data_IF_547910730141
#
_entry.id   IF_547910730141
#
_cell.length_a   1.000
_cell.length_b   1.000
_cell.length_c   1.000
_cell.angle_alpha   90.00
_cell.angle_beta   90.00
_cell.angle_gamma   90.00
#
_symmetry.space_group_name_H-M   'P 1'
#
loop_
_entity.id
_entity.type
_entity.pdbx_description
1 polymer ?
#
# COMPACT_ATOMS: atom_id res chain seq x y z
N UNK A 1 -29.99 -0.77 14.24
CA UNK A 1 -29.17 -0.84 14.60
C UNK A 1 -27.80 -0.16 12.93
N UNK A 2 -27.31 0.63 13.58
CA UNK A 2 -26.35 1.68 12.74
C UNK A 2 -25.67 0.27 11.96
N UNK A 3 -25.67 0.84 10.99
CA UNK A 3 -24.46 -0.12 9.49
C UNK A 3 -22.79 -0.02 9.91
N UNK A 4 -22.05 -1.18 9.70
CA UNK A 4 -20.92 -0.85 10.21
C UNK A 4 -20.23 -1.43 8.58
N UNK A 5 -19.49 -0.24 7.98
CA UNK A 5 -18.37 -0.70 6.95
C UNK A 5 -17.38 -0.98 7.23
N UNK A 6 -16.33 -1.30 6.20
CA UNK A 6 -15.13 -1.65 6.18
C UNK A 6 -14.74 -0.96 5.11
N UNK A 7 -13.51 -0.50 5.49
CA UNK A 7 -12.72 0.31 5.19
C UNK A 7 -11.24 0.10 4.54
N UNK A 8 -10.93 0.11 3.38
CA UNK A 8 -9.46 -0.65 3.30
C UNK A 8 -8.43 0.75 3.42
N UNK A 9 -7.35 1.75 4.41
CA UNK A 9 -7.05 2.55 3.71
C UNK A 9 -5.88 2.40 3.11
N UNK A 10 -5.01 1.63 2.07
CA UNK A 10 -4.03 1.31 2.26
C UNK A 10 -3.38 0.31 0.89
N UNK A 11 -3.80 0.45 -0.48
CA UNK A 11 -3.61 -0.72 -1.49
C UNK A 11 -2.98 0.16 -2.89
N UNK A 12 -2.28 -0.69 -2.96
CA UNK A 12 -1.92 -0.62 -4.39
C UNK A 12 -2.05 -1.29 -5.80
N UNK A 13 -1.97 -0.55 -7.04
CA UNK A 13 -2.05 -0.97 -8.59
C UNK A 13 -1.16 -0.94 -9.18
N UNK A 14 -0.97 -1.39 -10.40
CA UNK A 14 0.11 -1.32 -11.51
C UNK A 14 0.74 -0.05 -11.52
N UNK A 15 -0.28 1.18 -11.08
CA UNK A 15 0.14 2.45 -11.18
C UNK A 15 1.26 2.60 -10.41
N UNK A 16 1.80 2.06 -9.04
CA UNK A 16 2.92 2.01 -8.14
C UNK A 16 3.79 2.17 -8.56
N UNK A 17 4.15 1.63 -10.12
CA UNK A 17 5.26 1.49 -10.81
C UNK A 17 6.42 0.25 -10.30
N UNK A 18 7.79 1.01 -10.07
CA UNK A 18 8.39 0.11 -9.92
C UNK A 18 9.41 -0.10 -9.03
N UNK A 19 9.28 -1.06 -7.67
CA UNK A 19 10.42 -0.96 -6.69
C UNK A 19 11.48 -1.17 -6.79
N UNK A 20 12.45 -0.72 -6.60
CA UNK A 20 14.10 -1.32 -6.10
C UNK A 20 14.81 -1.70 -4.81
N UNK A 21 15.25 -2.92 -5.22
CA UNK A 21 15.85 -3.76 -4.35
C UNK A 21 17.13 -4.21 -4.86
N UNK A 22 18.32 -3.31 -4.27
CA UNK A 22 19.77 -3.58 -4.80
C UNK A 22 20.10 -3.46 -6.14
N UNK A 23 20.17 -4.32 -7.12
CA UNK A 23 20.39 -4.10 -8.46
C UNK A 23 19.21 -4.48 -9.08
N UNK A 24 18.26 -5.59 -8.83
CA UNK A 24 17.12 -5.59 -8.84
C UNK A 24 15.84 -4.40 -8.58
N UNK A 25 14.91 -4.41 -10.28
CA UNK A 25 13.73 -3.96 -9.88
C UNK A 25 12.20 -4.62 -11.05
N UNK A 26 11.50 -5.06 -9.94
CA UNK A 26 10.59 -5.21 -10.57
C UNK A 26 9.16 -4.54 -10.16
N UNK A 27 7.96 -4.40 -10.76
CA UNK A 27 7.06 -4.06 -11.35
C UNK A 27 6.29 -4.07 -9.53
N UNK A 28 5.70 -3.17 -8.67
CA UNK A 28 5.54 -2.77 -7.64
C UNK A 28 4.42 -3.74 -7.13
N UNK A 29 3.12 -3.38 -8.06
CA UNK A 29 2.08 -3.64 -7.93
C UNK A 29 1.69 -4.56 -9.64
N UNK A 30 0.89 -5.30 -9.68
CA UNK A 30 0.52 -5.71 -11.02
C UNK A 30 -1.17 -6.14 -11.13
N UNK A 31 -2.14 -5.44 -9.86
CA UNK A 31 -3.16 -5.49 -9.84
C UNK A 31 -4.08 -4.36 -10.69
N UNK A 32 -4.78 -4.63 -11.35
CA UNK A 32 -5.32 -3.91 -11.75
C UNK A 32 -6.05 -2.78 -11.30
N UNK A 33 -6.57 -1.82 -11.52
CA UNK A 33 -7.86 -0.57 -10.82
C UNK A 33 -9.31 -1.99 -10.73
N UNK A 34 -9.80 -2.27 -12.02
CA UNK A 34 -11.04 -3.31 -11.83
C UNK A 34 -10.58 -4.01 -11.58
N UNK A 35 -9.75 -4.87 -10.96
CA UNK A 35 -9.69 -6.28 -10.84
C UNK A 35 -9.57 -5.27 -8.82
N UNK A 36 -9.11 -4.67 -8.76
CA UNK A 36 -9.10 -4.13 -6.98
C UNK A 36 -10.45 -3.62 -6.50
N UNK A 37 -11.13 -3.43 -7.48
CA UNK A 37 -12.74 -3.13 -6.82
C UNK A 37 -13.21 -4.39 -7.15
N UNK A 38 -13.11 -5.41 -7.82
CA UNK A 38 -13.70 -6.61 -8.06
C UNK A 38 -13.64 -7.63 -6.68
N UNK A 39 -12.35 -7.03 -5.80
CA UNK A 39 -12.02 -7.92 -4.82
C UNK A 39 -12.68 -7.24 -3.48
N UNK A 40 -12.53 -6.12 -3.96
CA UNK A 40 -13.40 -5.24 -3.01
C UNK A 40 -14.48 -5.35 -2.89
N UNK A 41 -15.16 -5.24 -3.49
CA UNK A 41 -17.16 -5.75 -3.78
C UNK A 41 -16.89 -7.32 -2.95
N UNK A 42 -16.20 -8.26 -3.00
CA UNK A 42 -16.18 -9.60 -3.24
C UNK A 42 -15.92 -9.41 -1.53
N UNK A 43 -15.20 -8.69 -0.92
CA UNK A 43 -14.56 -8.57 0.27
C UNK A 43 -15.81 -7.80 1.17
N UNK A 44 -16.70 -7.04 0.70
CA UNK A 44 -17.59 -6.24 1.39
C UNK A 44 -16.99 -4.57 2.26
N UNK A 45 -16.28 -4.58 1.06
CA UNK A 45 -15.62 -3.29 1.53
C UNK A 45 -16.71 -2.15 1.26
N UNK A 46 -16.87 -1.07 2.09
CA UNK A 46 -17.67 -0.05 1.57
C UNK A 46 -16.82 1.12 1.00
N UNK A 47 -15.31 1.49 1.34
CA UNK A 47 -14.48 2.00 0.82
C UNK A 47 -12.76 1.43 0.81
N UNK A 48 -12.75 1.72 -0.18
CA UNK A 48 -11.43 1.01 -1.17
C UNK A 48 -10.41 2.21 -1.24
N UNK A 49 -9.37 2.53 -0.47
CA UNK A 49 -8.55 3.59 -0.82
C UNK A 49 -7.55 3.24 -1.78
N UNK A 50 -7.61 3.69 -3.07
CA UNK A 50 -5.89 3.04 -4.05
C UNK A 50 -4.98 4.10 -3.47
N UNK A 51 -3.99 3.76 -3.27
CA UNK A 51 -2.97 4.56 -2.93
C UNK A 51 -1.83 4.61 -3.31
N UNK A 52 -1.58 4.90 -4.86
CA UNK A 52 -0.03 4.43 -5.69
C UNK A 52 0.83 5.21 -5.29
N UNK A 53 2.24 4.86 -5.25
CA UNK A 53 2.95 5.71 -4.81
C UNK A 53 3.47 6.96 -5.85
N UNK A 54 3.46 8.41 -5.62
CA UNK A 54 3.81 9.49 -5.90
C UNK A 54 2.96 9.57 -7.73
N UNK A 55 1.43 9.25 -6.93
CA UNK A 55 0.29 9.21 -8.57
C UNK A 55 -1.22 8.52 -7.78
N UNK A 56 -2.37 9.45 -8.39
CA UNK A 56 -3.23 9.38 -7.99
C UNK A 56 -4.21 8.53 -9.31
N UNK A 57 -3.11 7.97 -10.18
CA UNK A 57 -3.85 7.47 -11.65
C UNK A 57 -4.76 6.25 -11.43
N UNK A 58 -4.55 5.42 -10.62
CA UNK A 58 -5.15 4.03 -10.48
C UNK A 58 -6.32 4.30 -10.02
N UNK A 59 -6.69 5.58 -8.95
CA UNK A 59 -7.11 6.11 -8.17
C UNK A 59 -8.63 6.30 -9.01
N UNK A 60 -7.90 7.28 -10.01
CA UNK A 60 -9.18 7.76 -10.79
C UNK A 60 -9.64 7.13 -11.72
N UNK A 61 -8.72 5.83 -12.36
CA UNK A 61 -8.96 5.03 -13.11
C UNK A 61 -10.43 3.93 -12.70
N UNK A 62 -9.76 3.63 -11.16
CA UNK A 62 -11.03 2.80 -10.56
C UNK A 62 -12.27 3.47 -10.14
N UNK A 63 -12.29 4.63 -9.54
CA UNK A 63 -12.87 5.92 -9.34
C UNK A 63 -14.54 6.26 -10.53
N UNK A 64 -13.76 6.03 -12.01
CA UNK A 64 -14.49 5.77 -13.06
C UNK A 64 -15.20 4.49 -12.82
N UNK A 65 -14.87 3.49 -12.28
CA UNK A 65 -16.04 2.12 -12.28
C UNK A 65 -16.50 1.86 -11.02
N UNK A 66 -15.78 2.52 -9.88
CA UNK A 66 -17.51 2.80 -8.68
C UNK A 66 -16.86 3.88 -7.82
N UNK A 67 -17.74 4.55 -8.19
CA UNK A 67 -17.10 6.37 -7.59
C UNK A 67 -17.57 6.10 -6.12
N UNK A 68 -18.63 5.23 -5.10
CA UNK A 68 -19.47 5.24 -4.26
C UNK A 68 -18.29 4.61 -3.27
N UNK A 69 -17.80 3.66 -3.73
CA UNK A 69 -16.67 2.83 -2.56
C UNK A 69 -14.90 3.41 -2.90
N UNK A 70 -14.75 4.32 -4.10
CA UNK A 70 -13.03 4.17 -4.10
C UNK A 70 -12.93 5.74 -3.79
N UNK A 71 -12.17 5.67 -2.65
CA UNK A 71 -11.31 6.74 -2.26
C UNK A 71 -9.82 7.19 -3.55
N UNK A 72 -9.85 8.60 -3.69
CA UNK A 72 -8.94 8.77 -4.29
C UNK A 72 -7.46 9.05 -3.05
N UNK A 73 -6.66 8.42 -3.48
CA UNK A 73 -5.17 8.34 -2.48
C UNK A 73 -4.46 8.27 -2.97
N UNK A 74 -2.90 8.76 -2.84
CA UNK A 74 -1.92 8.60 -2.96
C UNK A 74 -0.63 8.17 -1.53
N UNK A 75 0.15 7.69 -2.00
CA UNK A 75 1.43 7.23 -0.99
C UNK A 75 2.30 7.87 -1.43
N UNK A 76 2.36 9.65 -1.00
CA UNK A 76 3.70 10.27 -1.49
C UNK A 76 4.72 10.17 -0.48
N UNK A 77 5.68 10.07 -1.20
CA UNK A 77 6.99 10.02 -0.40
C UNK A 77 7.85 11.52 -0.66
N UNK A 78 7.42 11.48 0.76
CA UNK A 78 8.16 12.83 1.45
C UNK A 78 9.45 12.89 1.26
N UNK A 79 10.42 13.90 1.82
CA UNK A 79 11.88 13.56 2.55
C UNK A 79 11.85 13.54 3.81
N UNK A 80 10.92 13.29 4.83
CA UNK A 80 10.86 12.46 5.83
C UNK A 80 10.27 11.24 6.24
N UNK A 81 9.86 10.78 5.22
CA UNK A 81 9.02 9.56 5.37
C UNK A 81 7.46 9.72 4.28
N UNK A 82 7.09 8.33 4.26
CA UNK A 82 5.78 7.86 3.33
C UNK A 82 4.57 8.42 3.92
N UNK A 83 3.70 9.14 3.55
CA UNK A 83 2.84 9.73 3.76
C UNK A 83 1.01 9.68 3.20
N UNK A 84 0.34 8.72 3.39
CA UNK A 84 -0.78 8.96 2.34
C UNK A 84 -1.81 9.99 2.62
N UNK A 85 -2.12 10.14 1.48
CA UNK A 85 -3.41 11.13 1.46
C UNK A 85 -4.22 11.16 0.69
N UNK A 86 -5.41 11.14 1.48
CA UNK A 86 -6.78 10.60 1.28
C UNK A 86 -7.72 11.56 0.80
N UNK A 87 -8.46 11.51 -0.02
CA UNK A 87 -9.82 12.10 -0.86
C UNK A 87 -9.29 12.75 -1.40
N UNK A 88 -8.45 12.63 -2.16
CA UNK A 88 -7.11 13.77 -3.19
C UNK A 88 -8.46 14.13 -4.38
N UNK A 89 -8.10 15.55 -4.79
CA UNK A 89 -8.22 16.08 -5.89
C UNK A 89 -7.50 16.12 -6.74
N UNK A 90 -6.04 16.40 -6.22
CA UNK A 90 -4.78 16.42 -7.43
C UNK A 90 -4.18 15.57 -6.60
N UNK A 91 -2.77 15.46 -7.62
CA UNK A 91 -1.48 14.86 -6.93
C UNK A 91 -0.92 15.96 -6.33
N UNK A 92 -0.31 15.26 -4.80
CA UNK A 92 1.11 16.00 -4.14
C UNK A 92 2.15 15.58 -4.81
N UNK A 93 3.34 16.66 -4.52
CA UNK A 93 4.27 16.38 -5.60
C UNK A 93 4.80 15.85 -4.12
N UNK A 94 6.25 14.69 -5.36
CA UNK A 94 6.95 13.69 -3.57
C UNK A 94 8.30 15.12 -3.65
N UNK A 95 9.04 14.71 -2.40
CA UNK A 95 10.34 14.94 -1.75
C UNK A 95 10.33 16.73 -1.50
N UNK A 96 8.70 17.02 -0.83
CA UNK A 96 8.48 18.08 -0.13
C UNK A 96 9.01 17.44 1.45
N UNK A 97 8.90 18.35 2.23
CA UNK A 97 8.68 17.92 3.87
C UNK A 97 7.37 17.32 4.09
N UNK A 98 7.62 16.59 5.51
CA UNK A 98 6.37 16.05 5.66
C UNK A 98 5.61 16.73 6.42
N UNK A 99 5.63 17.98 6.61
CA UNK A 99 4.57 19.24 7.23
C UNK A 99 3.96 19.92 6.05
N UNK A 100 4.77 20.72 4.83
CA UNK A 100 4.55 20.40 3.31
C UNK A 100 3.46 19.45 2.73
N UNK A 101 3.59 18.52 2.84
CA UNK A 101 3.15 17.37 2.21
C UNK A 101 1.92 17.21 3.09
N UNK A 102 1.23 17.59 3.98
CA UNK A 102 0.04 17.34 4.96
C UNK A 102 -0.64 18.88 4.78
N UNK A 103 0.18 20.13 5.25
CA UNK A 103 -0.72 21.22 4.50
C UNK A 103 -1.45 21.16 3.06
N UNK A 104 -0.62 20.39 1.75
CA UNK A 104 -1.13 20.52 0.64
C UNK A 104 -2.27 19.18 0.76
N UNK A 105 -2.11 18.60 0.97
CA UNK A 105 -3.58 17.06 1.47
C UNK A 105 -4.00 18.27 2.39
N UNK A 106 -3.81 18.54 3.31
CA UNK A 106 -5.33 19.64 3.71
C UNK A 106 -5.92 20.46 3.22
N UNK A 107 -4.93 21.68 2.25
CA UNK A 107 -5.48 22.32 1.51
C UNK A 107 -6.73 22.22 0.40
N UNK A 108 -6.57 20.63 0.46
CA UNK A 108 -7.82 20.04 -0.68
C UNK A 108 -8.72 19.08 -0.08
N UNK A 109 -8.93 19.91 1.41
CA UNK A 109 -9.94 18.85 2.54
C UNK A 109 -9.92 17.05 2.46
N UNK A 110 -8.24 17.10 2.08
CA UNK A 110 -8.33 15.55 2.45
C UNK A 110 -7.64 15.14 3.84
N UNK A 111 -7.64 14.00 3.38
CA UNK A 111 -6.99 13.04 4.76
C UNK A 111 -5.72 12.87 5.01
N UNK A 112 -4.82 13.15 5.36
CA UNK A 112 -3.20 13.06 5.89
C UNK A 112 -3.49 11.37 6.83
N UNK A 113 -2.65 10.33 6.16
CA UNK A 113 -2.56 9.50 7.51
C UNK A 113 -0.75 9.23 7.47
N UNK A 114 -0.27 8.85 8.23
CA UNK A 114 1.29 8.28 8.64
C UNK A 114 1.11 6.71 8.83
N UNK A 115 1.19 6.75 7.34
CA UNK A 115 1.28 4.94 7.15
C UNK A 115 2.73 4.32 7.63
N UNK A 116 2.53 3.29 8.60
CA UNK A 116 3.43 2.60 9.12
C UNK A 116 4.50 3.14 9.54
N UNK A 117 4.24 3.84 10.50
CA UNK A 117 5.40 5.19 11.13
C UNK A 117 6.28 4.27 11.80
N UNK A 118 6.55 2.99 12.07
CA UNK A 118 7.08 2.65 12.54
C UNK A 118 7.92 1.36 12.02
N UNK A 119 7.72 1.32 10.52
CA UNK A 119 8.62 0.32 9.83
C UNK A 119 10.12 -0.01 9.83
N UNK A 120 10.42 -0.85 9.96
CA UNK A 120 12.66 -1.16 9.78
C UNK A 120 12.49 -1.27 8.31
N UNK A 121 11.43 -1.04 7.45
CA UNK A 121 11.87 -1.55 6.13
C UNK A 121 11.12 -0.41 4.85
N UNK A 122 9.96 0.25 5.23
CA UNK A 122 9.69 1.27 4.48
C UNK A 122 9.77 2.56 5.69
N UNK A 123 10.23 3.56 4.22
CA UNK A 123 10.60 4.78 4.95
C UNK A 123 9.37 5.52 5.67
N UNK A 124 9.29 5.74 6.63
CA UNK A 124 8.43 6.05 7.54
C UNK A 124 9.08 7.43 8.34
N UNK A 125 7.68 8.02 8.72
CA UNK A 125 7.62 9.47 9.83
C UNK A 125 8.30 9.12 11.15
N UNK A 126 8.36 7.87 11.81
CA UNK A 126 8.59 7.97 12.77
C UNK A 126 7.59 8.26 14.15
N UNK A 127 8.41 9.00 15.03
CA UNK A 127 8.13 10.34 15.95
C UNK A 127 7.66 11.49 15.65
N UNK A 128 7.69 11.52 14.22
CA UNK A 128 7.53 12.88 13.98
C UNK A 128 5.54 12.93 14.20
N UNK A 129 5.17 11.65 13.68
CA UNK A 129 3.66 11.36 13.66
C UNK A 129 3.00 12.03 15.10
N UNK A 130 3.71 12.43 16.28
CA UNK A 130 3.36 13.41 17.26
C UNK A 130 3.11 14.52 16.92
N UNK A 131 4.19 15.27 16.16
CA UNK A 131 4.47 16.19 16.72
C UNK A 131 3.55 16.95 14.89
N UNK A 132 3.29 16.61 13.57
CA UNK A 132 2.71 16.79 12.73
C UNK A 132 0.97 16.76 12.64
N UNK A 133 1.01 17.39 11.72
CA UNK A 133 -0.88 17.22 11.89
C UNK A 133 -1.52 16.43 10.76
N UNK A 134 -0.97 15.11 11.40
CA UNK A 134 -1.40 13.83 11.01
C UNK A 134 -3.50 13.72 11.57
N UNK A 135 -4.15 13.53 10.46
CA UNK A 135 -5.81 12.99 10.60
C UNK A 135 -5.60 11.59 11.61
N UNK A 136 -5.15 10.70 10.88
CA UNK A 136 -4.69 9.35 11.83
C UNK A 136 -3.62 8.30 11.25
N UNK A 137 -3.27 7.22 11.99
CA UNK A 137 -2.41 6.55 11.91
C UNK A 137 -2.34 5.07 11.23
N UNK A 138 -1.79 4.61 10.58
CA UNK A 138 -2.15 3.42 10.31
C UNK A 138 -1.44 2.62 11.56
N UNK A 139 -2.37 2.01 12.39
CA UNK A 139 -1.96 1.20 13.71
C UNK A 139 -1.64 -0.22 13.03
N UNK A 140 -2.46 -0.71 11.87
CA UNK A 140 -2.30 -1.72 12.08
C UNK A 140 -2.17 -2.01 10.20
N UNK A 141 -0.86 -2.47 9.71
CA UNK A 141 -0.63 -2.58 8.52
C UNK A 141 -0.43 -3.89 8.05
N UNK A 142 -1.00 -4.91 7.36
CA UNK A 142 -1.14 -6.45 7.05
C UNK A 142 0.47 -6.89 6.23
N UNK A 143 0.86 -6.12 5.87
CA UNK A 143 2.41 -6.57 5.57
C UNK A 143 3.24 -6.65 6.70
N UNK A 144 3.06 -5.81 7.89
CA UNK A 144 3.85 -5.86 8.83
C UNK A 144 4.01 -7.06 9.91
N UNK A 145 4.14 -7.89 9.26
CA UNK A 145 4.59 -9.76 10.11
C UNK A 145 5.33 -9.39 11.75
N UNK A 146 6.13 -8.62 11.47
CA UNK A 146 7.15 -8.20 12.70
C UNK A 146 6.42 -8.39 13.96
N UNK A 147 5.08 -7.75 13.75
CA UNK A 147 4.74 -7.29 14.99
C UNK A 147 4.59 -6.52 16.08
N UNK A 148 6.17 -5.83 15.50
CA UNK A 148 6.77 -4.68 16.69
C UNK A 148 6.41 -3.53 15.98
N UNK A 149 6.32 -3.17 14.92
CA UNK A 149 5.70 -1.52 13.74
C UNK A 149 4.17 -1.56 14.49
N UNK A 150 3.70 -2.53 14.23
CA UNK A 150 1.87 -2.43 14.34
C UNK A 150 1.84 -2.21 15.89
N UNK A 151 2.43 -2.52 16.68
CA UNK A 151 2.04 -2.52 18.21
C UNK A 151 2.85 -1.29 18.67
N UNK A 152 4.09 -0.74 17.94
CA UNK A 152 4.54 0.26 18.59
C UNK A 152 3.84 1.67 17.94
N UNK A 153 3.21 1.64 16.91
CA UNK A 153 2.09 2.56 16.16
C UNK A 153 0.99 2.26 16.91
N UNK A 154 0.43 1.21 17.45
CA UNK A 154 -0.68 1.48 18.74
C UNK A 154 -0.51 1.76 19.49
N UNK A 155 0.79 2.09 20.36
CA UNK A 155 0.95 2.47 21.30
C UNK A 155 1.34 4.10 21.50
N UNK A 156 1.81 4.60 20.08
CA UNK A 156 2.16 5.69 20.24
C UNK A 156 1.10 6.80 19.61
N UNK A 157 -0.33 5.95 19.08
CA UNK A 157 -1.18 6.79 17.96
C UNK A 157 -2.52 7.55 19.38
N UNK A 158 -1.75 8.06 20.07
CA UNK A 158 -2.48 9.23 20.53
C UNK A 158 -3.13 10.11 20.58
N UNK A 159 -4.75 10.52 20.53
CA UNK A 159 -5.33 11.24 19.98
C UNK A 159 -5.52 11.72 17.99
N UNK A 160 -5.07 10.40 17.52
CA UNK A 160 -5.45 10.63 16.43
C UNK A 160 -6.27 9.52 15.76
N UNK A 161 -7.39 9.60 14.67
CA UNK A 161 -7.81 8.24 14.13
C UNK A 161 -7.27 6.98 13.95
N UNK A 162 -7.43 5.83 14.39
CA UNK A 162 -6.94 4.25 14.45
C UNK A 162 -7.43 3.89 13.73
N UNK A 163 -6.43 3.39 12.69
CA UNK A 163 -6.26 3.16 11.15
C UNK A 163 -5.62 1.53 10.53
N UNK A 164 -6.88 0.90 10.16
CA UNK A 164 -5.67 -0.36 9.55
C UNK A 164 -5.82 -0.45 7.73
N UNK A 165 -5.00 -0.95 7.33
CA UNK A 165 -4.93 -1.15 5.78
C UNK A 165 -3.74 -2.58 5.39
N UNK A 166 -4.67 -2.67 4.24
CA UNK A 166 -4.16 -4.13 4.10
C UNK A 166 -2.46 -3.78 3.24
N UNK A 167 -2.04 -2.56 2.61
CA UNK A 167 -0.90 -2.53 2.06
C UNK A 167 -0.83 -3.37 0.90
N UNK A 168 -1.89 -3.50 0.05
CA UNK A 168 -1.85 -4.71 -0.74
C UNK A 168 -1.41 -4.24 -1.85
N UNK A 169 0.16 -4.94 -2.65
CA UNK A 169 0.65 -4.88 -3.77
C UNK A 169 -0.23 -5.98 -4.73
N UNK A 170 -1.03 -7.08 -3.67
CA UNK A 170 -1.50 -7.94 -4.91
C UNK A 170 -2.87 -8.16 -4.36
N UNK A 171 -3.69 -8.40 -5.43
CA UNK A 171 -5.41 -8.34 -5.79
C UNK A 171 -5.63 -9.05 -4.02
N UNK A 172 -5.27 -10.24 -4.02
CA UNK A 172 -5.70 -11.63 -3.43
C UNK A 172 -5.41 -11.10 -1.41
N UNK A 173 -4.24 -9.72 -1.29
CA UNK A 173 -3.88 -9.20 -0.02
C UNK A 173 -4.98 -8.09 0.20
N UNK A 174 -6.07 -7.69 -0.28
CA UNK A 174 -6.95 -6.34 -0.65
C UNK A 174 -7.76 -7.41 0.71
N UNK A 175 -8.31 -6.35 1.51
CA UNK A 175 -8.72 -6.60 2.76
C UNK A 175 -8.07 -7.31 3.98
N UNK A 176 -7.15 -7.38 3.86
CA UNK A 176 -6.26 -8.62 5.17
C UNK A 176 -5.95 -7.10 5.99
N UNK A 177 -5.56 -5.88 5.76
CA UNK A 177 -5.88 -4.81 7.21
C UNK A 177 -6.80 -3.96 6.02
N UNK A 178 -7.85 -3.53 7.40
CA UNK A 178 -8.76 -2.66 7.41
C UNK A 178 -9.10 -1.81 8.47
N UNK A 179 -10.14 -0.68 8.30
CA UNK A 179 -10.88 0.59 9.64
C UNK A 179 -11.99 -0.03 9.18
N UNK A 180 -12.98 -0.12 10.38
CA UNK A 180 -13.93 -0.50 10.99
C UNK A 180 -14.99 1.17 11.26
N UNK A 181 -16.08 1.59 10.46
CA UNK A 181 -16.58 2.73 10.91
C UNK A 181 -17.98 2.28 10.73
N UNK A 182 -19.20 3.42 11.09
CA UNK A 182 -20.52 3.94 11.35
C UNK A 182 -20.93 4.24 9.90
N UNK A 183 -21.77 3.23 9.04
CA UNK A 183 -21.98 4.06 7.79
C UNK A 183 -21.52 2.86 6.54
N UNK A 184 -21.76 3.38 5.36
CA UNK A 184 -21.64 2.64 4.33
C UNK A 184 -21.37 3.08 2.94
N UNK A 185 -20.79 4.57 2.88
CA UNK A 185 -19.97 4.90 2.05
C UNK A 185 -18.68 5.75 2.46
N UNK A 186 -18.01 5.85 1.23
CA UNK A 186 -16.50 6.44 1.15
C UNK A 186 -16.45 8.21 2.11
N UNK A 187 -18.04 8.49 2.19
CA UNK A 187 -18.08 10.32 2.56
C UNK A 187 -18.50 9.53 4.26
N UNK A 188 -19.30 8.56 4.99
CA UNK A 188 -19.37 8.40 5.84
C UNK A 188 -17.91 7.74 6.66
N UNK A 189 -17.36 6.99 5.94
CA UNK A 189 -15.48 7.10 6.49
C UNK A 189 -14.54 8.24 6.34
N UNK A 190 -15.06 8.98 5.45
CA UNK A 190 -14.15 10.06 5.74
C UNK A 190 -14.54 11.13 7.06
N UNK A 191 -16.15 11.01 7.04
CA UNK A 191 -16.68 11.56 8.62
C UNK A 191 -15.88 11.23 9.65
N UNK A 192 -16.10 9.38 9.85
CA UNK A 192 -15.83 8.75 10.77
C UNK A 192 -14.27 8.74 11.51
N UNK A 193 -13.27 9.01 9.84
CA UNK A 193 -11.55 9.61 10.27
C UNK A 193 -11.44 10.62 11.08
N UNK A 194 -12.18 12.08 10.91
CA UNK A 194 -12.04 13.19 11.24
C UNK A 194 -12.59 13.15 12.46
N UNK A 195 -13.81 12.65 12.77
CA UNK A 195 -14.20 12.39 14.49
C UNK A 195 -13.40 11.24 15.05
N UNK A 196 -12.50 10.70 14.52
CA UNK A 196 -11.60 9.65 15.29
C UNK A 196 -12.61 8.25 15.79
N UNK A 197 -13.88 8.14 14.80
CA UNK A 197 -14.50 7.00 15.73
C UNK A 197 -14.19 5.84 14.54
N UNK A 198 -13.19 5.62 14.60
CA UNK A 198 -12.65 4.52 13.66
C UNK A 198 -12.16 3.10 14.38
N UNK A 199 -12.26 1.69 13.86
CA UNK A 199 -11.37 0.88 14.90
C UNK A 199 -10.81 0.39 13.67
N UNK A 200 -9.51 -0.42 13.99
CA UNK A 200 -8.61 -0.86 13.16
C UNK A 200 -9.02 -3.01 13.36
N UNK A 201 -8.79 -3.25 12.16
CA UNK A 201 -8.64 -4.78 12.16
C UNK A 201 -8.13 -5.35 11.00
N UNK A 202 -7.96 -6.99 11.18
CA UNK A 202 -7.47 -7.42 10.20
C UNK A 202 -6.33 -8.65 10.58
N UNK A 203 -5.17 -9.13 9.82
CA UNK A 203 -4.55 -10.39 9.95
C UNK A 203 -3.51 -9.92 8.65
N UNK A 204 -2.32 -10.45 9.60
CA UNK A 204 -1.04 -10.58 8.82
C UNK A 204 -1.31 -11.15 7.76
N UNK A 205 -0.20 -10.69 6.37
CA UNK A 205 -0.14 -11.18 4.89
C UNK A 205 0.62 -12.47 5.44
N UNK A 206 0.13 -13.73 4.88
CA UNK A 206 0.71 -14.73 4.96
C UNK A 206 2.29 -15.13 4.14
N UNK A 207 2.83 -15.80 4.69
CA UNK A 207 4.27 -16.36 3.95
C UNK A 207 3.90 -16.46 2.84
N UNK A 208 2.86 -17.33 2.38
CA UNK A 208 1.96 -17.69 1.21
C UNK A 208 1.75 -16.71 0.35
N UNK A 209 1.00 -15.57 0.58
CA UNK A 209 0.57 -14.69 0.30
C UNK A 209 2.29 -13.50 -0.48
N UNK A 210 3.19 -13.50 0.16
CA UNK A 210 4.28 -13.56 -0.26
C UNK A 210 4.92 -14.20 -1.73
N UNK A 211 4.77 -15.30 -1.53
CA UNK A 211 5.60 -16.47 -2.44
C UNK A 211 4.49 -16.14 -3.47
N UNK A 212 3.70 -16.05 -3.72
CA UNK A 212 2.49 -15.99 -3.96
C UNK A 212 2.38 -14.66 -5.44
N UNK A 213 2.80 -13.54 -4.44
CA UNK A 213 2.70 -11.94 -4.92
C UNK A 213 3.99 -12.06 -6.02
N UNK A 214 5.59 -12.59 -5.35
CA UNK A 214 6.49 -12.36 -6.11
C UNK A 214 6.50 -13.79 -7.77
N UNK A 215 5.76 -14.64 -7.41
CA UNK A 215 5.14 -15.78 -8.38
C UNK A 215 4.36 -14.66 -9.51
N UNK A 216 3.27 -14.26 -8.84
CA UNK A 216 2.41 -13.07 -10.10
C UNK A 216 2.92 -12.37 -10.31
N UNK A 217 3.70 -11.24 -9.98
CA UNK A 217 4.98 -10.47 -10.53
C UNK A 217 5.34 -10.82 -11.71
N UNK A 218 6.09 -11.93 -11.41
CA UNK A 218 7.04 -12.61 -12.69
C UNK A 218 6.00 -13.06 -13.56
N UNK A 219 4.72 -13.68 -13.51
CA UNK A 219 3.46 -14.53 -14.45
C UNK A 219 3.49 -13.03 -15.37
N UNK A 220 2.25 -12.10 -14.66
CA UNK A 220 1.75 -11.25 -15.25
C UNK A 220 3.15 -10.15 -16.40
N UNK A 221 4.41 -10.06 -15.47
CA UNK A 221 5.71 -9.48 -16.07
C UNK A 221 5.64 -10.29 -17.24
N UNK A 222 5.57 -12.16 -17.18
CA UNK A 222 5.97 -12.58 -18.40
C UNK A 222 4.66 -12.22 -19.88
N UNK A 223 3.55 -12.32 -19.19
CA UNK A 223 2.22 -12.28 -20.16
C UNK A 223 1.83 -10.77 -20.49
N UNK A 224 2.72 -9.59 -20.31
CA UNK A 224 3.12 -8.37 -20.74
C UNK A 224 3.73 -8.38 -22.07
N UNK A 225 5.13 -9.33 -21.47
CA UNK A 225 6.12 -8.80 -22.53
C UNK A 225 5.34 -10.17 -23.79
N UNK A 226 5.07 -11.25 -23.40
CA UNK A 226 4.63 -12.16 -24.35
C UNK A 226 3.20 -11.24 -25.84
N UNK A 227 2.47 -10.30 -24.55
CA UNK A 227 1.37 -9.67 -25.35
C UNK A 227 1.77 -8.15 -25.55
N UNK A 228 2.80 -8.23 -26.48
CA UNK A 228 3.56 -6.93 -26.70
C UNK A 228 2.52 -5.68 -27.05
N UNK A 229 1.83 -5.20 -26.46
CA UNK A 229 0.85 -3.95 -25.99
C UNK A 229 -0.10 -4.30 -26.52
N UNK A 230 -1.00 -4.17 -25.13
CA UNK A 230 -2.78 -3.81 -24.94
C UNK A 230 -2.92 -3.14 -23.58
N UNK A 231 -1.97 -2.94 -22.67
CA UNK A 231 -2.43 -2.50 -21.03
C UNK A 231 -1.57 -1.12 -21.02
N UNK A 232 -1.85 0.00 -20.95
CA UNK A 232 -1.16 1.64 -20.43
C UNK A 232 -0.78 1.41 -19.38
N UNK A 233 0.26 1.05 -19.09
CA UNK A 233 0.88 1.56 -17.38
C UNK A 233 2.16 1.52 -17.55
N UNK A 234 2.87 1.72 -16.12
CA UNK A 234 4.14 1.92 -15.81
C UNK A 234 4.87 0.69 -16.61
N UNK A 235 4.34 -0.73 -16.47
CA UNK A 235 5.60 -2.04 -16.39
C UNK A 235 4.98 -2.07 -17.91
N UNK A 236 4.34 -1.95 -18.77
CA UNK A 236 4.19 -1.93 -20.09
C UNK A 236 4.71 -0.95 -20.83
N UNK A 237 5.13 0.09 -20.66
CA UNK A 237 5.89 1.67 -21.04
C UNK A 237 7.40 1.42 -20.54
N UNK A 238 7.59 0.54 -19.84
CA UNK A 238 9.34 -0.11 -19.72
C UNK A 238 9.31 -1.10 -20.68
N UNK A 239 8.49 -2.23 -20.62
CA UNK A 239 8.77 -3.51 -21.34
C UNK A 239 8.94 -2.95 -22.47
N UNK A 240 8.01 -1.97 -23.59
CA UNK A 240 8.01 -1.14 -24.60
C UNK A 240 9.57 -0.77 -24.72
N UNK A 241 10.07 -0.15 -24.42
CA UNK A 241 11.77 0.12 -24.35
C UNK A 241 12.96 -0.82 -24.16
N UNK A 242 12.52 -1.98 -24.03
CA UNK A 242 13.78 -3.20 -24.02
C UNK A 242 13.43 -4.17 -24.82
N UNK A 243 14.89 -4.06 -25.69
CA UNK A 243 15.41 -5.09 -26.77
C UNK A 243 14.94 -6.24 -26.63
N UNK A 244 14.27 -7.15 -27.74
CA UNK A 244 13.59 -8.23 -28.02
C UNK A 244 14.51 -9.61 -27.33
N UNK A 245 16.15 -9.29 -27.94
CA UNK A 245 16.70 -10.28 -27.16
C UNK A 245 16.82 -10.57 -25.68
N UNK A 246 16.69 -9.55 -24.63
CA UNK A 246 16.37 -9.39 -23.33
C UNK A 246 15.07 -9.65 -23.04
N UNK A 247 14.03 -9.42 -23.60
CA UNK A 247 13.37 -9.63 -23.36
C UNK A 247 13.19 -11.46 -23.60
N UNK A 248 13.48 -12.19 -24.36
CA UNK A 248 13.80 -13.69 -24.08
C UNK A 248 14.61 -14.19 -23.04
N UNK A 249 15.17 -13.18 -22.33
CA UNK A 249 16.43 -13.83 -21.30
C UNK A 249 15.42 -13.71 -20.11
N UNK A 250 14.14 -12.55 -20.18
CA UNK A 250 13.60 -12.18 -19.07
C UNK A 250 12.21 -13.41 -19.06
N UNK A 251 11.91 -13.80 -19.99
CA UNK A 251 10.95 -15.32 -20.10
C UNK A 251 11.46 -16.33 -19.60
N UNK A 252 12.83 -16.47 -20.06
CA UNK A 252 13.41 -18.00 -19.18
C UNK A 252 14.07 -17.93 -17.87
N UNK A 253 13.97 -16.49 -17.62
CA UNK A 253 14.50 -16.07 -16.15
C UNK A 253 13.15 -16.25 -15.03
N UNK A 254 11.92 -15.37 -15.79
CA UNK A 254 10.86 -15.54 -15.10
C UNK A 254 10.50 -17.43 -14.51
N UNK A 255 10.31 -17.70 -16.09
CA UNK A 255 9.76 -19.40 -15.71
C UNK A 255 10.85 -19.80 -14.86
N UNK A 256 12.00 -19.96 -14.38
CA UNK A 256 13.16 -20.54 -14.09
C UNK A 256 12.74 -19.97 -12.60
N UNK A 257 12.42 -18.84 -12.17
CA UNK A 257 12.10 -18.53 -10.98
C UNK A 257 10.76 -18.79 -10.63
N UNK A 258 9.82 -18.87 -11.46
CA UNK A 258 8.28 -19.29 -10.90
C UNK A 258 8.37 -20.81 -10.85
N UNK A 259 8.98 -22.08 -11.10
CA UNK A 259 9.23 -23.14 -11.42
C UNK A 259 10.72 -24.00 -10.16
N UNK A 260 11.24 -22.93 -9.40
CA UNK A 260 11.85 -23.19 -8.18
C UNK A 260 11.66 -23.08 -7.01
N UNK A 261 12.46 -23.38 -6.41
CA UNK A 261 12.25 -23.23 -4.99
C UNK A 261 12.78 -21.76 -4.59
N UNK A 262 13.18 -20.58 -5.25
CA UNK A 262 13.78 -19.53 -4.86
C UNK A 262 12.16 -18.71 -4.58
N UNK A 263 10.94 -18.59 -5.09
CA UNK A 263 9.88 -17.46 -4.15
C UNK A 263 10.03 -18.11 -2.90
N UNK A 264 9.98 -18.95 -2.38
CA UNK A 264 10.06 -19.97 -0.75
C UNK A 264 11.10 -19.40 -0.37
N UNK A 265 12.56 -19.41 -0.53
CA UNK A 265 13.66 -19.12 -0.30
C UNK A 265 14.12 -17.78 -0.05
N UNK A 266 13.50 -16.92 -0.59
CA UNK A 266 13.82 -15.67 -1.05
C UNK A 266 12.50 -15.04 0.40
N UNK A 267 11.75 -15.49 -0.14
CA UNK A 267 10.35 -15.15 0.88
C UNK A 267 10.51 -15.23 2.36
N UNK A 268 11.25 -16.29 3.00
CA UNK A 268 11.95 -16.92 3.87
C UNK A 268 12.96 -15.84 4.71
N UNK A 269 13.73 -15.81 3.60
CA UNK A 269 14.80 -15.02 4.35
C UNK A 269 14.53 -13.51 4.30
N UNK A 270 13.41 -13.14 3.28
CA UNK A 270 12.86 -11.44 3.68
C UNK A 270 12.50 -11.13 5.09
N UNK A 271 11.59 -12.13 5.52
CA UNK A 271 11.11 -12.47 6.55
C UNK A 271 11.48 -12.48 7.61
N UNK A 272 12.98 -13.10 7.90
CA UNK A 272 13.69 -12.76 8.80
C UNK A 272 14.29 -11.33 9.48
N UNK A 273 14.71 -11.09 7.47
CA UNK A 273 15.24 -9.82 8.23
C UNK A 273 13.88 -8.26 8.30
N UNK A 274 13.12 -8.86 7.99
CA UNK A 274 11.81 -7.72 8.76
C UNK A 274 11.48 -8.12 10.08
N UNK A 275 11.42 -9.75 10.84
CA UNK A 275 11.75 -9.28 11.94
C UNK A 275 12.71 -8.95 13.00
N UNK A 276 14.15 -9.00 12.11
CA UNK A 276 15.04 -8.80 13.20
C UNK A 276 15.17 -6.97 13.05
N UNK A 277 15.02 -6.25 11.98
CA UNK A 277 14.69 -4.90 11.55
C UNK A 277 13.77 -3.97 12.69
N UNK A 278 12.13 -5.06 12.55
CA UNK A 278 11.29 -4.63 13.71
C UNK A 278 11.36 -4.66 14.95
N UNK A 279 12.28 -6.02 15.24
CA UNK A 279 12.74 -5.87 16.63
C UNK A 279 14.08 -5.22 16.93
N UNK A 280 14.56 -4.53 16.28
CA UNK A 280 15.72 -3.27 16.45
C UNK A 280 14.65 -2.24 16.47
N UNK A 281 14.18 -1.79 15.95
CA UNK A 281 13.24 -0.49 16.52
C UNK A 281 12.68 -0.68 17.51
N UNK A 282 12.33 -1.91 17.75
CA UNK A 282 11.28 -1.72 19.31
C UNK A 282 12.36 -1.68 20.31
N UNK A 283 13.72 -1.89 19.91
CA UNK A 283 14.60 -1.80 21.13
C UNK A 283 14.74 0.05 21.28
N UNK A 284 14.94 0.46 20.12
CA UNK A 284 15.56 1.97 19.62
C UNK A 284 14.36 2.87 20.39
N UNK A 285 12.74 2.36 20.62
CA UNK A 285 11.69 3.24 20.93
C UNK A 285 11.43 2.73 22.56
N UNK A 286 11.90 2.00 23.20
CA UNK A 286 12.17 1.17 24.99
C UNK A 286 13.13 1.87 25.58
N UNK A 287 14.47 0.94 24.85
CA UNK A 287 16.15 1.83 25.70
C UNK A 287 16.32 2.49 25.67
N UNK A 288 15.69 3.44 24.35
CA UNK A 288 16.63 5.10 24.70
C UNK A 288 15.95 6.03 25.10
#
# INVERSE_FOLDING_TARGET
>A
MQEIGVGDIHTHTMYSGFTKYKFLSFPDSVTTPRTSIRVAEKMGLGALCITDHNTIKGALVAQKLNKDMVVIGEEISSNEGEILGLFLQEKVDPGLSAEETIEQIHSQDGIAVAPHPYSGHCFCVGNKMNILKFDGIEVFNSLHRDGYSNALALENCNGHAKLGGSDAHASFMIGNGYTLFNGSSQEDFRIAIKNRQTIHGGKVASLKDFVNYSARVAYESSKTIMKFNDIDCPMSSRISRVRNSRKISYLLFSLAYAFSPLPVVCTLLGDRVLQHKGRRVWKEQHDG
#
